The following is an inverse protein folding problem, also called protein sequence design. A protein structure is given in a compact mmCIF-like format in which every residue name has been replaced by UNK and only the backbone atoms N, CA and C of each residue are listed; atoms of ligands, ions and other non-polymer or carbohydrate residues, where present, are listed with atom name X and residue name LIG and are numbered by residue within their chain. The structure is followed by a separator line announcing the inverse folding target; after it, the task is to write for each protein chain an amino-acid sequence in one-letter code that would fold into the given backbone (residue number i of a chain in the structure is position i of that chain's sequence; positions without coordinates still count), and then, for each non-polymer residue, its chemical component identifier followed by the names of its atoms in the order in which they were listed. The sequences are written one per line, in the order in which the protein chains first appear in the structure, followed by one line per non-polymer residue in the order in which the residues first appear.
data_IF_221913248444
#
_entry.id   IF_221913248444
#
_cell.length_a   1.000
_cell.length_b   1.000
_cell.length_c   1.000
_cell.angle_alpha   90.00
_cell.angle_beta   90.00
_cell.angle_gamma   90.00
#
_symmetry.space_group_name_H-M   'P 1'
#
loop_
_entity.id
_entity.type
_entity.pdbx_description
1 polymer ?
#
# COMPACT_ATOMS: atom_id res chain seq x y z
N UNK A 1 -2.72 28.14 -27.14
CA UNK A 1 -2.17 29.08 -26.29
C UNK A 1 -1.49 28.40 -25.57
N UNK A 2 -2.81 27.05 -24.89
CA UNK A 2 -2.87 26.37 -24.03
C UNK A 2 -1.65 24.67 -24.14
N UNK A 3 -1.61 24.15 -25.20
CA UNK A 3 -1.03 23.41 -25.88
C UNK A 3 1.01 23.77 -25.51
N UNK A 4 0.99 25.04 -25.92
CA UNK A 4 2.50 25.34 -26.22
C UNK A 4 2.78 25.80 -24.72
N UNK A 5 2.03 26.09 -23.88
CA UNK A 5 2.66 26.44 -22.69
C UNK A 5 2.70 25.32 -21.43
N UNK A 6 1.71 24.22 -21.79
CA UNK A 6 2.17 22.91 -21.32
C UNK A 6 3.57 22.01 -22.13
N UNK A 7 3.77 22.19 -22.95
CA UNK A 7 5.18 21.74 -23.91
C UNK A 7 6.06 22.32 -23.24
N UNK A 8 6.53 23.20 -22.79
CA UNK A 8 7.00 24.37 -22.29
C UNK A 8 7.45 24.07 -20.94
N UNK A 9 6.51 23.83 -20.46
CA UNK A 9 6.79 23.49 -18.83
C UNK A 9 7.43 22.23 -19.06
N UNK A 10 7.07 21.02 -19.56
CA UNK A 10 7.51 19.67 -19.28
C UNK A 10 8.64 19.45 -20.03
N UNK A 11 9.14 20.16 -21.05
CA UNK A 11 10.67 20.52 -21.23
C UNK A 11 11.63 20.97 -20.36
N UNK A 12 10.98 22.24 -19.82
CA UNK A 12 11.73 22.08 -18.59
C UNK A 12 12.06 21.58 -17.18
N UNK A 13 10.74 21.00 -16.96
CA UNK A 13 10.85 19.80 -16.18
C UNK A 13 11.82 18.76 -16.67
N UNK A 14 11.96 17.87 -17.36
CA UNK A 14 12.75 16.97 -18.36
C UNK A 14 14.63 17.89 -17.77
N UNK A 15 14.65 19.10 -18.53
CA UNK A 15 16.14 19.34 -18.28
C UNK A 15 16.40 19.86 -16.87
N UNK A 16 15.76 20.35 -16.10
CA UNK A 16 15.74 19.82 -14.67
C UNK A 16 16.21 18.23 -14.05
N UNK A 17 15.54 17.46 -14.29
CA UNK A 17 15.67 16.05 -14.22
C UNK A 17 17.25 15.88 -14.60
N UNK A 18 17.48 16.08 -15.98
CA UNK A 18 18.85 15.32 -16.22
C UNK A 18 19.54 16.33 -15.83
N UNK A 19 19.79 17.30 -15.71
CA UNK A 19 20.81 18.04 -14.41
C UNK A 19 20.80 17.64 -13.18
N UNK A 20 19.93 16.88 -12.57
CA UNK A 20 19.68 16.36 -11.25
C UNK A 20 20.46 15.25 -11.21
N UNK A 21 19.89 14.41 -12.29
CA UNK A 21 20.95 13.03 -12.41
C UNK A 21 22.35 13.09 -12.58
N UNK A 22 23.12 14.25 -13.58
CA UNK A 22 24.36 14.36 -13.29
C UNK A 22 25.11 14.79 -12.01
N UNK A 23 24.10 15.32 -11.31
CA UNK A 23 25.07 15.78 -9.74
C UNK A 23 24.98 14.41 -8.73
N UNK A 24 24.19 13.41 -9.01
CA UNK A 24 24.05 12.37 -8.14
C UNK A 24 24.99 11.21 -8.72
N UNK A 25 25.33 10.25 -7.17
CA UNK A 25 26.52 9.58 -8.07
C UNK A 25 25.72 8.16 -8.79
N UNK A 26 26.55 7.16 -9.35
CA UNK A 26 25.85 5.86 -9.65
C UNK A 26 25.03 5.37 -9.00
N UNK A 27 25.36 5.12 -7.77
CA UNK A 27 24.49 4.38 -6.98
C UNK A 27 23.68 4.90 -6.31
N UNK A 28 23.58 6.15 -5.83
CA UNK A 28 22.33 6.66 -6.50
C UNK A 28 21.12 7.18 -7.05
N UNK A 29 21.66 7.54 -8.10
CA UNK A 29 20.84 6.98 -9.34
C UNK A 29 19.97 5.74 -9.63
N UNK A 30 20.96 4.64 -9.13
CA UNK A 30 20.27 3.37 -9.28
C UNK A 30 19.39 3.27 -7.87
N UNK A 31 19.46 3.88 -7.31
CA UNK A 31 18.43 3.41 -5.95
C UNK A 31 17.08 4.61 -6.26
N UNK A 32 17.55 5.14 -6.66
CA UNK A 32 16.15 6.62 -7.11
C UNK A 32 15.46 5.84 -8.83
N UNK A 33 16.46 5.25 -8.92
CA UNK A 33 15.24 4.50 -9.99
C UNK A 33 14.54 3.45 -9.66
N UNK A 34 15.42 2.63 -9.13
CA UNK A 34 14.60 1.25 -7.89
C UNK A 34 13.36 1.87 -7.46
N UNK A 35 13.54 2.85 -6.39
CA UNK A 35 12.87 3.31 -5.64
C UNK A 35 11.30 3.82 -6.44
N UNK A 36 11.76 4.35 -7.03
CA UNK A 36 10.53 4.99 -8.14
C UNK A 36 9.50 3.71 -8.82
N UNK A 37 10.71 2.69 -9.38
CA UNK A 37 10.14 1.28 -10.16
C UNK A 37 9.39 0.86 -8.62
N UNK A 38 9.98 0.66 -6.93
CA UNK A 38 8.95 -0.20 -6.18
C UNK A 38 7.73 0.99 -5.91
N UNK A 39 7.93 2.26 -6.00
CA UNK A 39 6.54 3.15 -6.44
C UNK A 39 5.30 2.53 -7.29
N UNK A 40 5.62 1.98 -8.31
CA UNK A 40 4.54 1.98 -9.52
C UNK A 40 4.13 0.37 -8.92
N UNK A 41 5.18 -0.24 -8.20
CA UNK A 41 4.68 -1.73 -8.38
C UNK A 41 4.17 -2.30 -6.86
N UNK A 42 4.28 -1.64 -5.85
CA UNK A 42 3.95 -1.36 -4.68
C UNK A 42 2.94 -0.46 -4.19
N UNK A 43 2.88 0.90 -5.16
CA UNK A 43 1.76 2.12 -4.74
C UNK A 43 2.50 2.44 -3.47
N UNK A 44 3.28 2.19 -2.72
CA UNK A 44 3.54 2.45 -1.24
C UNK A 44 4.91 2.32 -1.00
N UNK A 45 5.79 3.21 0.14
CA UNK A 45 7.07 2.65 0.44
C UNK A 45 6.79 3.11 2.15
N UNK A 46 7.33 2.49 2.48
CA UNK A 46 7.15 2.34 4.40
C UNK A 46 8.29 2.87 4.56
N UNK A 47 8.46 3.76 5.46
CA UNK A 47 9.28 3.82 6.70
C UNK A 47 10.11 2.25 7.09
N UNK A 48 9.35 1.82 7.87
CA UNK A 48 9.60 0.09 8.72
C UNK A 48 8.98 -0.45 7.55
N UNK A 49 9.77 -1.79 7.33
CA UNK A 49 9.60 -3.08 7.14
C UNK A 49 9.70 -4.28 7.75
N UNK A 50 9.26 -5.25 7.71
CA UNK A 50 9.08 -6.94 8.63
C UNK A 50 9.99 -7.61 7.83
N UNK A 51 10.93 -8.66 8.18
CA UNK A 51 11.62 -9.43 7.26
C UNK A 51 11.06 -10.34 7.39
N UNK A 52 10.44 -11.01 6.03
CA UNK A 52 9.09 -11.84 6.19
C UNK A 52 9.29 -13.68 6.80
N UNK A 53 10.55 -13.77 7.07
CA UNK A 53 10.79 -15.16 7.77
C UNK A 53 10.57 -15.11 9.62
N UNK A 54 11.27 -13.55 10.20
CA UNK A 54 11.90 -13.52 11.41
C UNK A 54 10.52 -12.27 11.75
N UNK A 55 9.76 -11.76 11.00
CA UNK A 55 8.55 -10.62 11.09
C UNK A 55 9.08 -9.14 11.93
N UNK A 56 10.96 -8.87 12.08
CA UNK A 56 11.39 -8.40 12.73
C UNK A 56 11.74 -6.81 11.88
N UNK A 57 11.61 -5.80 12.42
CA UNK A 57 11.25 -4.70 12.02
C UNK A 57 12.67 -4.30 11.86
N UNK A 58 12.85 -3.86 10.30
CA UNK A 58 14.51 -2.92 10.05
C UNK A 58 13.77 -1.59 8.80
N UNK A 59 14.55 -0.45 9.13
CA UNK A 59 14.38 0.57 8.51
C UNK A 59 14.48 0.26 6.96
N UNK A 60 13.49 0.84 6.02
CA UNK A 60 13.71 0.67 4.79
C UNK A 60 14.40 1.71 4.20
N UNK A 61 15.40 1.49 3.48
CA UNK A 61 16.38 2.20 2.56
C UNK A 61 15.51 3.42 1.77
N UNK A 62 15.02 2.80 1.14
CA UNK A 62 13.89 3.20 0.15
C UNK A 62 13.19 4.20 0.60
N UNK A 63 12.66 4.33 1.88
CA UNK A 63 11.59 5.61 2.42
C UNK A 63 13.13 7.32 2.59
N UNK A 64 14.40 6.34 3.10
CA UNK A 64 15.36 7.21 2.97
C UNK A 64 15.76 8.05 1.72
N UNK A 65 15.64 7.25 0.46
CA UNK A 65 15.46 7.69 -1.15
C UNK A 65 14.47 8.76 -1.21
N UNK A 66 13.12 8.33 -1.15
CA UNK A 66 11.99 9.19 -1.09
C UNK A 66 11.80 10.35 -0.36
N UNK A 67 12.80 10.82 0.94
CA UNK A 67 12.83 11.67 2.10
C UNK A 67 14.16 12.69 1.08
N UNK A 68 15.38 12.02 0.80
CA UNK A 68 15.86 13.20 -0.10
C UNK A 68 16.17 13.09 -1.12
N UNK A 69 15.47 12.77 -2.20
CA UNK A 69 15.27 13.02 -3.25
C UNK A 69 14.24 13.24 -3.85
N UNK A 70 12.77 13.45 -2.89
CA UNK A 70 11.86 14.07 -2.96
C UNK A 70 10.89 14.68 -3.88
N UNK A 71 12.00 16.14 -4.29
CA UNK A 71 11.54 17.07 -5.42
C UNK A 71 11.68 16.14 -6.66
N UNK A 72 12.80 15.58 -6.74
CA UNK A 72 13.28 15.01 -8.06
C UNK A 72 12.20 14.04 -8.81
N UNK A 73 12.05 12.65 -7.30
CA UNK A 73 10.66 11.83 -8.05
C UNK A 73 9.36 12.57 -7.86
N UNK A 74 8.80 13.62 -7.05
CA UNK A 74 7.49 14.17 -7.59
C UNK A 74 7.44 15.09 -9.02
N UNK A 75 8.17 15.55 -9.38
CA UNK A 75 8.85 15.88 -10.48
C UNK A 75 8.91 15.04 -11.56
N UNK A 76 9.85 14.05 -11.30
CA UNK A 76 9.18 12.87 -12.26
C UNK A 76 7.89 12.22 -12.23
N UNK A 77 7.74 11.85 -11.29
CA UNK A 77 5.80 11.32 -11.00
C UNK A 77 4.94 12.07 -11.75
N UNK A 78 4.85 13.43 -11.72
CA UNK A 78 3.99 14.19 -12.88
C UNK A 78 3.86 14.32 -14.40
N UNK A 79 5.19 14.35 -14.77
CA UNK A 79 5.38 13.72 -15.86
C UNK A 79 4.06 12.50 -16.05
N UNK A 80 4.04 11.97 -15.46
CA UNK A 80 3.18 10.15 -15.48
C UNK A 80 2.04 10.47 -14.96
N UNK A 81 1.53 12.12 -14.91
CA UNK A 81 0.38 12.34 -13.98
C UNK A 81 -0.01 11.65 -13.00
N UNK A 82 1.01 11.80 -11.81
CA UNK A 82 0.91 11.20 -10.85
C UNK A 82 1.59 12.26 -9.97
N UNK A 83 1.14 11.64 -8.61
CA UNK A 83 1.96 12.61 -7.31
C UNK A 83 2.40 11.97 -6.31
N UNK A 84 3.62 11.95 -5.83
CA UNK A 84 4.32 11.60 -4.35
C UNK A 84 3.71 12.61 -3.57
N UNK A 85 2.68 11.45 -2.50
CA UNK A 85 2.37 11.68 -1.52
C UNK A 85 2.87 11.30 -0.02
N UNK A 86 3.51 12.35 0.35
CA UNK A 86 3.94 11.88 1.98
C UNK A 86 3.54 11.77 3.46
N UNK A 87 2.81 10.82 3.96
CA UNK A 87 2.44 10.69 5.55
C UNK A 87 3.18 10.78 6.26
N UNK A 88 3.10 11.96 6.85
CA UNK A 88 4.31 11.55 8.28
C UNK A 88 3.66 11.03 9.14
N UNK A 89 2.30 11.07 9.70
CA UNK A 89 1.94 10.13 10.84
C UNK A 89 2.02 9.14 10.70
N UNK A 90 1.41 8.39 9.56
CA UNK A 90 1.81 7.12 9.02
C UNK A 90 3.26 7.04 8.78
N UNK A 91 4.43 7.95 8.59
CA UNK A 91 5.37 7.40 7.35
C UNK A 91 5.57 6.33 6.47
N UNK A 92 4.70 7.18 5.57
CA UNK A 92 4.56 6.53 4.38
C UNK A 92 4.90 7.45 3.22
N UNK A 93 5.36 6.90 1.81
CA UNK A 93 5.43 7.78 0.86
C UNK A 93 4.04 7.00 -0.15
N UNK A 94 3.40 7.41 -0.59
CA UNK A 94 2.70 6.70 -2.23
C UNK A 94 2.52 7.22 -3.37
N UNK A 95 2.29 6.90 -3.96
CA UNK A 95 2.00 7.57 -5.32
C UNK A 95 0.42 7.40 -5.48
N UNK A 96 -0.16 8.50 -6.18
CA UNK A 96 -1.57 8.39 -6.58
C UNK A 96 -1.77 9.51 -8.13
N UNK A 97 -3.15 9.49 -8.68
CA UNK A 97 -3.36 10.04 -9.56
C UNK A 97 -3.54 9.18 -10.84
N UNK A 98 -4.00 9.45 -12.03
CA UNK A 98 -4.72 8.95 -12.91
C UNK A 98 -3.61 7.93 -13.19
N UNK A 99 -2.38 8.48 -13.77
CA UNK A 99 -1.14 7.23 -14.59
C UNK A 99 -0.61 5.95 -13.32
N UNK A 100 -1.81 6.08 -12.23
CA UNK A 100 -1.45 4.83 -11.73
C UNK A 100 -2.25 3.56 -12.05
N UNK A 101 -1.53 2.49 -12.18
CA UNK A 101 -2.45 1.35 -12.73
C UNK A 101 -3.21 0.87 -11.46
N UNK A 102 -4.18 1.68 -11.12
CA UNK A 102 -4.70 0.72 -9.59
C UNK A 102 -5.53 -0.90 -10.15
N UNK A 103 -5.64 -2.00 -9.65
CA UNK A 103 -5.97 -2.85 -9.30
C UNK A 103 -7.45 -2.95 -8.65
N UNK A 104 -9.13 -3.11 -9.52
CA UNK A 104 -10.15 -3.29 -9.15
C UNK A 104 -9.69 -4.01 -8.28
N UNK A 105 -9.71 -4.18 -6.82
CA UNK A 105 -10.25 -5.41 -5.48
C UNK A 105 -11.60 -5.64 -5.61
N UNK A 106 -11.53 -6.84 -5.16
CA UNK A 106 -12.79 -7.80 -5.32
C UNK A 106 -13.73 -7.11 -4.32
N UNK A 107 -15.12 -7.73 -4.18
CA UNK A 107 -15.52 -7.04 -2.92
C UNK A 107 -15.18 -7.43 -1.49
N UNK A 108 -14.66 -8.88 -1.59
CA UNK A 108 -14.35 -9.78 -0.81
C UNK A 108 -12.86 -8.93 -0.32
N UNK A 109 -12.04 -9.14 -0.98
CA UNK A 109 -10.65 -8.62 -0.81
C UNK A 109 -10.97 -7.45 0.13
N UNK A 110 -12.09 -6.15 -0.76
CA UNK A 110 -12.10 -5.24 -0.03
C UNK A 110 -12.61 -5.02 1.75
N UNK A 111 -13.33 -6.34 1.65
CA UNK A 111 -13.85 -6.65 3.15
C UNK A 111 -12.95 -7.30 3.90
N UNK A 112 -12.27 -7.96 3.38
CA UNK A 112 -10.73 -8.31 4.27
C UNK A 112 -9.86 -7.12 4.54
N UNK A 113 -9.55 -6.45 3.62
CA UNK A 113 -9.09 -5.02 4.08
C UNK A 113 -9.39 -4.42 5.12
N UNK A 114 -11.01 -4.06 5.48
CA UNK A 114 -11.44 -3.53 6.30
C UNK A 114 -11.40 -4.38 7.60
N UNK A 115 -11.69 -5.70 7.40
CA UNK A 115 -11.42 -6.48 8.79
C UNK A 115 -9.71 -6.36 9.28
N UNK A 116 -8.98 -6.19 8.42
CA UNK A 116 -7.71 -6.09 8.48
C UNK A 116 -7.12 -4.40 9.38
N UNK A 117 -8.30 -3.69 9.17
CA UNK A 117 -8.02 -2.02 9.50
C UNK A 117 -8.19 -1.85 11.54
N UNK A 118 -9.68 -2.90 10.96
CA UNK A 118 -10.47 -2.81 12.27
C UNK A 118 -9.46 -3.95 13.46
N UNK A 119 -8.64 -4.88 13.06
CA UNK A 119 -8.02 -5.93 13.53
C UNK A 119 -6.88 -4.86 14.03
N UNK A 120 -5.98 -3.66 13.33
CA UNK A 120 -4.87 -3.10 13.44
C UNK A 120 -5.29 -2.08 14.53
N UNK A 121 -6.55 -1.27 14.15
CA UNK A 121 -6.92 -0.34 15.35
C UNK A 121 -7.29 -0.76 16.61
N UNK A 122 -8.01 -2.16 16.62
CA UNK A 122 -8.01 -2.63 17.77
C UNK A 122 -6.77 -3.06 18.80
N UNK A 123 -6.01 -3.48 18.36
CA UNK A 123 -4.67 -4.23 18.53
C UNK A 123 -3.84 -2.70 19.34
N UNK A 124 -3.47 -1.58 18.65
CA UNK A 124 -3.21 -0.32 18.57
C UNK A 124 -3.32 -0.20 20.06
N UNK A 125 -4.36 0.39 19.74
CA UNK A 125 -5.57 0.93 21.19
C UNK A 125 -5.76 -0.33 22.70
N UNK A 126 -5.77 -1.72 22.39
CA UNK A 126 -5.73 -2.69 22.95
C UNK A 126 -4.07 -2.89 23.74
N UNK A 127 -3.24 -3.15 23.11
CA UNK A 127 -1.99 -3.82 22.85
C UNK A 127 -0.56 -2.83 22.53
N UNK A 128 -1.15 -1.54 22.68
CA UNK A 128 -0.11 -0.49 22.14
C UNK A 128 1.02 -0.75 20.50
N UNK A 129 1.37 0.13 20.37
CA UNK A 129 2.17 0.15 18.98
C UNK A 129 3.43 -1.59 18.64
N UNK A 130 3.08 -2.85 19.30
CA UNK A 130 3.83 -3.42 19.11
C UNK A 130 3.52 -4.63 18.82
N UNK A 131 2.20 -4.60 18.43
CA UNK A 131 1.34 -6.13 18.87
C UNK A 131 0.86 -5.61 17.19
N UNK A 132 0.64 -5.61 16.22
CA UNK A 132 0.56 -5.68 15.02
C UNK A 132 0.21 -6.95 14.17
N UNK A 133 0.29 -8.09 14.96
CA UNK A 133 0.07 -9.36 14.40
C UNK A 133 -1.07 -10.11 14.45
N UNK A 134 -1.02 -10.74 13.35
CA UNK A 134 -2.67 -11.43 13.33
C UNK A 134 -2.54 -13.12 12.69
N UNK A 135 -3.42 -13.52 12.23
CA UNK A 135 -3.70 -14.72 11.41
C UNK A 135 -4.81 -15.09 11.12
N UNK A 136 -5.01 -16.07 10.17
CA UNK A 136 -5.97 -16.74 9.61
C UNK A 136 -7.00 -17.15 10.36
N UNK A 137 -6.61 -17.59 11.41
CA UNK A 137 -8.05 -18.37 12.28
C UNK A 137 -8.56 -17.04 12.91
N UNK A 138 -7.90 -15.73 13.61
CA UNK A 138 -8.69 -14.41 13.84
C UNK A 138 -9.18 -13.60 12.85
N UNK A 139 -8.50 -13.59 12.05
CA UNK A 139 -9.39 -12.96 10.41
C UNK A 139 -10.69 -13.40 10.44
N UNK A 140 -10.87 -14.75 10.31
CA UNK A 140 -12.17 -15.48 10.11
C UNK A 140 -13.21 -15.51 11.17
N UNK A 141 -12.40 -15.15 12.56
CA UNK A 141 -13.57 -15.18 13.40
C UNK A 141 -14.00 -13.66 13.67
N UNK A 142 -12.99 -12.65 13.10
CA UNK A 142 -13.57 -11.52 13.21
C UNK A 142 -14.28 -11.23 12.35
N UNK A 143 -14.24 -11.64 11.21
CA UNK A 143 -15.27 -11.87 10.07
C UNK A 143 -16.73 -11.89 10.28
N UNK A 144 -16.73 -13.09 10.97
CA UNK A 144 -17.84 -13.95 11.61
C UNK A 144 -18.87 -12.84 12.68
N UNK A 145 -18.31 -12.41 13.56
CA UNK A 145 -18.15 -11.27 14.71
C UNK A 145 -18.96 -9.74 13.93
N UNK A 146 -18.41 -9.49 13.56
CA UNK A 146 -18.50 -8.18 12.50
C UNK A 146 -19.76 -8.36 11.45
N UNK A 147 -19.92 -9.52 11.17
CA UNK A 147 -20.96 -9.73 10.22
C UNK A 147 -20.40 -9.58 8.83
N UNK A 148 -19.42 -8.62 8.81
CA UNK A 148 -18.65 -8.91 7.25
C UNK A 148 -18.18 -9.96 6.42
N UNK A 149 -18.24 -10.99 7.00
CA UNK A 149 -17.48 -12.14 6.25
C UNK A 149 -19.12 -13.50 6.62
N UNK A 150 -19.97 -13.26 5.87
CA UNK A 150 -21.08 -14.13 5.97
C UNK A 150 -21.34 -15.65 5.88
N UNK A 151 -20.03 -15.87 4.90
CA UNK A 151 -19.98 -17.26 3.86
C UNK A 151 -18.14 -17.27 4.13
N UNK A 152 -18.27 -18.86 3.96
CA UNK A 152 -16.72 -19.40 4.04
C UNK A 152 -15.76 -19.14 2.81
N UNK A 153 -15.03 -18.64 3.19
CA UNK A 153 -13.68 -18.30 1.80
C UNK A 153 -13.18 -19.28 0.93
N UNK A 154 -13.49 -19.38 -0.07
CA UNK A 154 -12.54 -20.38 -1.20
C UNK A 154 -10.70 -20.19 -1.05
N UNK A 155 -9.96 -21.07 -1.23
CA UNK A 155 -9.10 -21.36 -1.38
C UNK A 155 -8.00 -20.20 -2.22
N UNK A 156 -8.53 -20.24 -3.18
CA UNK A 156 -8.31 -18.64 -4.58
C UNK A 156 -8.16 -17.52 -3.95
N UNK A 157 -10.00 -17.47 -3.16
CA UNK A 157 -10.25 -15.70 -2.69
C UNK A 157 -9.12 -15.39 -1.42
N UNK A 158 -8.81 -16.20 -0.60
CA UNK A 158 -7.72 -16.18 0.40
C UNK A 158 -6.31 -15.41 -0.57
N UNK A 159 -5.76 -16.57 -1.38
CA UNK A 159 -4.70 -16.51 -2.14
C UNK A 159 -4.81 -15.16 -2.84
N UNK A 160 -5.63 -14.54 -3.77
CA UNK A 160 -5.81 -13.69 -4.47
C UNK A 160 -5.53 -12.38 -3.53
N UNK A 161 -6.62 -12.15 -2.23
CA UNK A 161 -6.83 -11.21 -1.81
C UNK A 161 -5.33 -10.91 -0.76
N UNK A 162 -4.53 -12.16 -0.09
CA UNK A 162 -3.47 -11.98 0.84
C UNK A 162 -2.08 -11.49 -0.69
N UNK A 163 -2.26 -12.32 -1.96
CA UNK A 163 -1.22 -11.46 -2.14
C UNK A 163 -0.91 -10.64 -2.91
N UNK A 164 -2.17 -9.54 -3.42
CA UNK A 164 -2.62 -8.19 -3.38
C UNK A 164 -2.69 -7.66 -2.28
N UNK A 165 -2.21 -7.79 -1.18
CA UNK A 165 -2.52 -6.85 0.44
C UNK A 165 -0.81 -7.04 0.40
N UNK A 166 -0.10 -7.99 0.37
CA UNK A 166 1.13 -8.30 0.46
C UNK A 166 2.02 -7.44 -0.33
N UNK A 167 1.50 -6.94 -1.82
CA UNK A 167 2.25 -6.52 -3.26
C UNK A 167 2.09 -4.95 -2.92
N UNK A 168 0.81 -4.86 -1.78
CA UNK A 168 0.62 -2.96 -1.45
C UNK A 168 1.25 -2.86 -0.26
N UNK A 169 2.08 -3.63 0.46
CA UNK A 169 2.88 -3.35 1.61
C UNK A 169 1.67 -3.43 2.60
N UNK A 170 -0.01 -4.11 2.69
CA UNK A 170 -0.96 -3.99 3.93
C UNK A 170 -0.44 -4.59 5.05
N UNK A 171 0.19 -5.91 4.20
CA UNK A 171 0.71 -7.70 5.28
C UNK A 171 2.17 -7.85 4.60
N UNK A 172 2.64 -8.18 5.66
CA UNK A 172 4.04 -9.08 5.80
C UNK A 172 3.93 -10.61 6.35
N UNK A 173 3.96 -11.38 5.60
CA UNK A 173 4.17 -12.99 5.89
C UNK A 173 5.51 -13.89 5.87
N UNK A 174 5.68 -15.06 6.75
CA UNK A 174 6.69 -15.71 6.55
C UNK A 174 5.93 -16.86 5.08
N UNK A 175 7.11 -16.97 4.42
CA UNK A 175 7.04 -17.93 3.14
C UNK A 175 5.94 -17.33 1.96
N UNK A 176 5.40 -18.30 1.56
CA UNK A 176 4.61 -18.19 -0.05
C UNK A 176 2.94 -18.20 0.86
N UNK A 177 2.09 -17.18 -0.09
CA UNK A 177 1.00 -17.30 0.64
C UNK A 177 0.25 -18.38 0.27
N UNK A 178 -0.04 -19.42 -0.70
CA UNK A 178 -0.15 -20.86 -0.95
C UNK A 178 0.03 -21.50 0.17
N UNK A 179 1.08 -21.72 0.99
CA UNK A 179 1.50 -22.84 2.10
C UNK A 179 1.15 -21.65 3.78
N UNK A 180 0.13 -20.79 3.33
CA UNK A 180 -0.36 -20.24 4.76
C UNK A 180 -1.24 -21.09 5.96
N UNK A 181 -0.65 -21.21 7.07
CA UNK A 181 -1.59 -22.24 8.35
C UNK A 181 -2.12 -21.19 8.60
N UNK A 182 -3.28 -21.78 9.12
CA UNK A 182 -4.86 -21.24 10.13
C UNK A 182 -4.01 -20.38 11.21
N UNK A 183 -2.32 -20.65 11.94
CA UNK A 183 -2.14 -19.94 13.48
C UNK A 183 -0.86 -18.94 12.68
N UNK A 184 -0.17 -19.00 11.25
CA UNK A 184 0.64 -18.28 10.74
C UNK A 184 0.90 -16.83 11.19
N UNK A 185 1.90 -16.52 11.64
CA UNK A 185 1.41 -14.82 12.13
C UNK A 185 1.82 -13.89 10.87
N UNK A 186 0.88 -13.10 10.86
CA UNK A 186 0.33 -11.95 9.62
C UNK A 186 0.70 -10.61 10.02
N UNK A 187 2.17 -10.06 10.19
CA UNK A 187 2.34 -8.84 10.59
C UNK A 187 1.40 -7.76 9.53
N UNK A 188 0.47 -6.83 10.08
CA UNK A 188 -0.37 -5.47 9.94
C UNK A 188 0.35 -4.38 9.49
N UNK A 189 0.89 -3.80 8.32
CA UNK A 189 1.32 -2.72 8.62
C UNK A 189 0.24 -1.56 8.25
N UNK A 190 0.72 -0.11 9.26
CA UNK A 190 -0.23 0.83 8.83
C UNK A 190 -0.94 1.48 7.19
N UNK A 191 -0.34 0.95 6.54
CA UNK A 191 -0.90 0.70 5.06
C UNK A 191 -2.72 0.68 4.81
N UNK A 192 -3.00 0.03 5.83
CA UNK A 192 -4.35 -0.76 5.51
C UNK A 192 -5.17 1.08 6.07
N UNK A 193 -4.63 1.85 6.76
CA UNK A 193 -5.32 2.94 7.17
C UNK A 193 -5.34 3.83 5.55
N UNK A 194 -4.78 3.43 5.07
CA UNK A 194 -4.13 4.63 3.90
C UNK A 194 -5.18 3.98 2.66
N UNK A 195 -5.15 2.89 2.87
CA UNK A 195 -6.19 2.21 1.21
C UNK A 195 -7.41 1.83 1.72
N UNK A 196 -8.30 2.25 2.86
CA UNK A 196 -9.41 2.00 3.47
C UNK A 196 -9.87 3.79 3.48
N UNK A 197 -9.57 4.40 2.48
CA UNK A 197 -10.27 5.67 2.97
C UNK A 197 -12.29 5.58 3.10
N UNK A 198 -12.70 6.78 3.53
CA UNK A 198 -14.28 6.97 4.33
C UNK A 198 -14.85 6.82 3.10
N UNK A 199 -14.64 6.89 1.91
CA UNK A 199 -15.31 6.97 0.47
C UNK A 199 -15.33 5.48 0.38
N UNK A 200 -14.23 4.12 0.39
CA UNK A 200 -14.60 3.20 -0.15
C UNK A 200 -15.20 2.53 0.94
N UNK A 201 -15.43 2.54 2.21
CA UNK A 201 -16.31 2.06 3.39
C UNK A 201 -17.70 2.96 3.07
N UNK A 202 -18.04 3.78 2.35
CA UNK A 202 -19.55 4.29 2.19
C UNK A 202 -20.00 3.34 0.88
N UNK A 203 -18.95 3.42 -0.31
CA UNK A 203 -19.18 2.89 -1.47
C UNK A 203 -19.67 1.19 -0.95
N UNK A 204 -18.86 0.46 -0.23
CA UNK A 204 -19.36 -0.58 0.24
C UNK A 204 -20.29 -1.13 1.10
N UNK A 205 -20.79 -0.05 1.97
CA UNK A 205 -21.94 0.21 2.81
C UNK A 205 -23.39 0.36 1.64
N UNK A 206 -23.02 1.03 0.46
CA UNK A 206 -23.78 0.88 -0.21
C UNK A 206 -24.69 -0.04 -1.22
N UNK A 207 -23.30 -0.81 -1.65
CA UNK A 207 -23.25 -2.02 -2.53
C UNK A 207 -23.92 -3.17 -1.28
N UNK A 208 -23.59 -2.87 -0.08
CA UNK A 208 -24.41 -3.92 1.06
C UNK A 208 -25.30 -3.76 0.93
N UNK A 209 -25.89 -2.69 1.42
CA UNK A 209 -27.30 -2.60 1.47
C UNK A 209 -28.20 -3.04 -0.27
N UNK A 210 -27.89 -3.16 -1.13
CA UNK A 210 -28.63 -3.40 -2.54
C UNK A 210 -28.21 -4.50 -2.92
N UNK A 211 -27.32 -5.21 -2.32
CA UNK A 211 -27.46 -6.96 -2.22
C UNK A 211 -28.68 -7.08 -1.09
N UNK A 212 -29.01 -6.38 0.10
CA UNK A 212 -29.97 -6.80 1.07
C UNK A 212 -31.36 -6.56 0.22
N UNK A 213 -31.45 -5.75 -0.77
CA UNK A 213 -32.97 -5.36 -1.31
C UNK A 213 -33.68 -6.28 -2.76
N UNK A 214 -32.12 -7.39 -2.92
CA UNK A 214 -32.88 -7.98 -3.81
C UNK A 214 -32.86 -9.28 -2.77
#
# INVERSE_FOLDING_TARGET
ESIKLSYDTGKKALEKMLQYMETVSQGEAENIRKTIQDLFRQTCILQVKCDPATLVQHDNPRYQVCLRHREFIADYLSVLDCELVHDPQEHIFRITGDGVMTERMSLMTTKLVILLKMIYRDKIMGEGLHATTTNLAEIREYGKNTNLITRRLTGQEWNDALVLMKTHQMIELPGAVANLEDFTPIYIYSTVNVFCSAMDINELVREYQNEMTE
#
